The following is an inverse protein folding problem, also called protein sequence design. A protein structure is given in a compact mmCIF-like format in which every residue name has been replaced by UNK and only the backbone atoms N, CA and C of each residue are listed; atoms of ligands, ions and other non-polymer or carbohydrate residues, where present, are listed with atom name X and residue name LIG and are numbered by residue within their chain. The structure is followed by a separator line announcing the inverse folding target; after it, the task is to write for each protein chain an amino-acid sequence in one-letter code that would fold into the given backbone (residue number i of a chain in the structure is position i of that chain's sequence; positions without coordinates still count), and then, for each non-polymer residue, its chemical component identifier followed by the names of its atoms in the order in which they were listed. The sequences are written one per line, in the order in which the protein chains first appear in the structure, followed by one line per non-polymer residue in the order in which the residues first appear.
data_IF_432105154293
#
_entry.id   IF_432105154293
#
_cell.length_a   1.000
_cell.length_b   1.000
_cell.length_c   1.000
_cell.angle_alpha   90.00
_cell.angle_beta   90.00
_cell.angle_gamma   90.00
#
_symmetry.space_group_name_H-M   'P 1'
#
loop_
_entity.id
_entity.type
_entity.pdbx_description
1 polymer ?
#
# COMPACT_ATOMS: atom_id res chain seq x y z
N UNK A 1 -4.36 0.25 0.16
CA UNK A 1 -4.92 1.58 1.05
C UNK A 1 -3.64 1.70 2.36
N UNK A 2 -4.05 0.25 3.24
CA UNK A 2 -3.51 0.17 4.69
C UNK A 2 -2.06 0.56 4.70
N UNK A 3 -1.28 1.14 5.05
CA UNK A 3 0.26 1.46 5.35
C UNK A 3 0.69 1.70 3.94
N UNK A 4 0.13 1.97 2.89
CA UNK A 4 0.78 2.74 1.94
C UNK A 4 0.17 4.17 1.75
N UNK A 5 -1.03 4.46 1.50
CA UNK A 5 -2.12 5.75 1.55
C UNK A 5 -2.17 6.03 2.85
N UNK A 6 -2.35 5.11 3.74
CA UNK A 6 -2.32 5.46 5.39
C UNK A 6 -1.13 5.13 6.00
N UNK A 7 -0.98 5.68 7.40
CA UNK A 7 0.34 5.01 8.16
C UNK A 7 0.24 3.30 7.99
N UNK A 8 -1.12 2.62 8.42
CA UNK A 8 -1.21 1.46 8.33
C UNK A 8 -1.39 0.85 10.50
N UNK A 9 -1.62 2.12 10.72
CA UNK A 9 -1.50 2.16 12.40
C UNK A 9 -2.93 2.86 12.94
N UNK A 10 -4.39 1.65 12.59
CA UNK A 10 -5.32 1.96 13.10
C UNK A 10 -5.24 2.52 14.66
N UNK A 11 -6.11 2.99 14.72
CA UNK A 11 -6.30 3.70 16.27
C UNK A 11 -7.96 3.45 16.56
N UNK A 12 -8.36 3.12 18.21
CA UNK A 12 -9.75 3.05 18.20
C UNK A 12 -10.11 4.20 18.80
N UNK A 13 -11.35 4.40 17.95
CA UNK A 13 -11.92 6.15 18.04
C UNK A 13 -12.61 6.12 18.16
N UNK A 14 -13.78 5.06 18.52
CA UNK A 14 -15.26 5.35 18.92
C UNK A 14 -15.48 3.84 19.29
N UNK A 15 -16.58 3.80 20.43
CA UNK A 15 -16.81 2.40 20.64
C UNK A 15 -18.42 2.59 21.14
N UNK A 16 -19.23 1.87 20.48
CA UNK A 16 -20.56 1.68 20.52
C UNK A 16 -20.98 0.24 21.21
N UNK A 17 -21.91 0.31 22.18
CA UNK A 17 -21.81 -0.97 23.01
C UNK A 17 -23.43 -0.82 24.10
N UNK A 18 -23.84 -1.83 23.79
CA UNK A 18 -24.61 -2.29 25.06
C UNK A 18 -24.64 -3.05 26.57
N UNK A 19 -23.76 -3.14 26.25
CA UNK A 19 -22.87 -3.28 27.69
C UNK A 19 -21.78 -2.07 28.14
N UNK A 20 -21.14 -2.41 29.33
CA UNK A 20 -19.55 -0.95 29.49
C UNK A 20 -18.68 -1.74 28.18
N UNK A 21 -18.16 -0.04 27.99
CA UNK A 21 -16.99 0.31 27.23
C UNK A 21 -16.15 -1.14 27.10
N UNK A 22 -15.83 -0.75 28.63
CA UNK A 22 -14.49 -1.69 29.29
C UNK A 22 -14.43 -3.36 28.79
N UNK A 23 -16.05 -3.77 29.03
CA UNK A 23 -16.43 -5.33 29.28
C UNK A 23 -16.25 -5.23 27.86
N UNK A 24 -16.56 -4.47 26.75
CA UNK A 24 -17.04 -4.93 25.24
C UNK A 24 -15.78 -5.15 24.89
N UNK A 25 -14.82 -4.19 25.18
CA UNK A 25 -12.86 -3.31 24.93
C UNK A 25 -12.00 -5.31 25.44
N UNK A 26 -12.38 -5.25 26.96
CA UNK A 26 -12.14 -6.31 27.37
C UNK A 26 -12.22 -7.94 26.60
N UNK A 27 -13.39 -8.37 25.88
CA UNK A 27 -14.20 -9.34 25.44
C UNK A 27 -12.90 -9.36 23.93
N UNK A 28 -13.16 -8.32 23.22
CA UNK A 28 -12.63 -8.24 22.00
C UNK A 28 -11.05 -7.99 21.86
N UNK A 29 -10.40 -7.47 22.34
CA UNK A 29 -9.02 -7.97 22.83
C UNK A 29 -8.71 -9.09 23.28
N UNK A 30 -9.01 -9.99 24.17
CA UNK A 30 -8.98 -11.43 24.18
C UNK A 30 -9.17 -12.09 23.38
N UNK A 31 -9.96 -11.86 22.89
CA UNK A 31 -10.46 -12.70 21.40
C UNK A 31 -9.30 -12.61 20.50
N UNK A 32 -8.51 -10.81 20.12
CA UNK A 32 -7.58 -10.74 18.91
C UNK A 32 -6.41 -11.10 19.36
N UNK A 33 -6.06 -11.33 20.81
CA UNK A 33 -4.36 -11.34 21.11
C UNK A 33 -3.79 -12.52 20.76
N UNK A 34 -4.43 -13.33 19.78
CA UNK A 34 -3.21 -13.98 18.76
C UNK A 34 -3.43 -13.70 17.36
N UNK A 35 -4.38 -12.98 17.25
CA UNK A 35 -4.21 -12.45 15.42
C UNK A 35 -3.45 -10.98 15.49
N UNK A 36 -3.07 -11.81 14.74
CA UNK A 36 -1.58 -10.70 13.49
C UNK A 36 -2.14 -9.73 12.60
N UNK A 37 -3.84 -9.54 12.54
CA UNK A 37 -3.83 -8.05 11.55
C UNK A 37 -4.07 -6.44 12.51
N UNK A 38 -3.91 -5.74 11.63
CA UNK A 38 -3.75 -4.55 12.38
C UNK A 38 -4.77 -3.80 12.66
N UNK A 39 -5.70 -4.39 12.65
CA UNK A 39 -7.27 -3.86 13.65
C UNK A 39 -7.46 -4.52 15.01
N UNK A 40 -6.76 -5.50 15.26
CA UNK A 40 -6.52 -6.62 16.27
C UNK A 40 -5.75 -6.16 17.03
N UNK A 41 -4.42 -5.36 16.35
CA UNK A 41 -3.39 -5.17 17.16
C UNK A 41 -3.69 -3.77 17.54
N UNK A 42 -4.64 -3.51 16.95
CA UNK A 42 -5.07 -1.84 17.43
C UNK A 42 -6.00 -1.68 18.40
N UNK A 43 -7.04 -2.88 18.80
CA UNK A 43 -7.55 -3.26 19.71
C UNK A 43 -7.33 -3.78 21.03
N UNK A 44 -6.41 -4.29 20.52
CA UNK A 44 -5.30 -4.99 21.94
C UNK A 44 -4.62 -4.12 22.60
N UNK A 45 -3.96 -3.04 21.81
CA UNK A 45 -3.03 -1.74 22.33
C UNK A 45 -4.09 -0.71 22.97
N UNK A 46 -5.00 -0.84 22.49
CA UNK A 46 -5.92 0.03 23.45
C UNK A 46 -6.55 -0.36 24.90
N UNK A 47 -6.97 -1.89 24.79
CA UNK A 47 -6.70 -2.21 26.20
C UNK A 47 -5.47 -2.24 26.79
N UNK A 48 -4.67 -2.70 26.42
CA UNK A 48 -3.18 -2.25 27.36
C UNK A 48 -3.21 -0.92 27.79
N UNK A 49 -3.27 0.26 27.39
CA UNK A 49 -3.35 1.18 27.52
C UNK A 49 -4.11 2.07 28.40
N UNK A 50 -5.33 1.11 28.74
CA UNK A 50 -6.02 1.38 29.44
C UNK A 50 -6.78 0.19 30.84
N UNK A 51 -5.61 -0.48 31.07
CA UNK A 51 -5.56 -1.50 31.47
C UNK A 51 -6.68 -2.48 31.81
N UNK A 52 -6.97 -2.54 30.48
CA UNK A 52 -8.44 -4.04 30.35
C UNK A 52 -7.61 -5.36 30.13
N UNK A 53 -7.58 -5.93 30.82
CA UNK A 53 -7.48 -7.59 30.72
C UNK A 53 -8.49 -8.48 30.84
N UNK A 54 -8.46 -9.53 29.71
CA UNK A 54 -9.48 -10.27 30.21
C UNK A 54 -8.63 -11.63 29.17
N UNK A 55 -9.06 -12.86 29.85
CA UNK A 55 -8.51 -14.15 29.17
C UNK A 55 -9.42 -14.73 28.37
N UNK A 56 -9.17 -15.41 27.06
CA UNK A 56 -10.19 -16.30 26.28
C UNK A 56 -9.36 -17.25 25.77
N UNK A 57 -10.40 -18.60 25.84
CA UNK A 57 -9.84 -20.05 25.41
C UNK A 57 -10.67 -20.55 24.47
N UNK A 58 -10.39 -21.58 24.04
CA UNK A 58 -11.15 -22.37 22.78
C UNK A 58 -11.30 -21.64 21.35
N UNK A 59 -9.98 -20.77 20.64
CA UNK A 59 -9.73 -19.96 19.34
C UNK A 59 -10.44 -20.65 18.21
N UNK A 60 -11.31 -20.14 17.52
CA UNK A 60 -11.95 -20.34 16.11
C UNK A 60 -11.51 -19.26 15.06
N UNK A 61 -10.61 -20.01 14.10
CA UNK A 61 -10.50 -18.54 12.99
C UNK A 61 -11.75 -18.51 12.33
N UNK A 62 -12.45 -17.96 11.24
CA UNK A 62 -13.09 -17.84 10.26
C UNK A 62 -12.83 -17.36 9.39
N UNK A 63 -12.29 -17.89 8.27
CA UNK A 63 -11.14 -16.78 7.34
C UNK A 63 -12.24 -16.15 6.49
N UNK A 64 -11.91 -14.60 6.66
CA UNK A 64 -12.91 -13.92 6.04
C UNK A 64 -13.93 -12.85 7.21
N UNK A 65 -14.19 -13.88 7.81
CA UNK A 65 -15.53 -13.58 8.67
C UNK A 65 -15.38 -12.54 9.85
N UNK A 66 -13.86 -13.47 10.99
CA UNK A 66 -13.16 -12.94 11.90
C UNK A 66 -12.86 -14.15 12.97
N UNK A 67 -12.63 -14.12 14.32
CA UNK A 67 -12.22 -14.55 15.33
C UNK A 67 -13.49 -14.95 16.56
N UNK A 68 -13.42 -16.38 16.88
CA UNK A 68 -14.25 -16.39 17.93
C UNK A 68 -13.51 -17.34 19.10
N UNK A 69 -13.79 -16.80 20.45
CA UNK A 69 -13.14 -17.41 21.41
C UNK A 69 -14.21 -17.51 22.73
N UNK A 70 -13.70 -18.54 23.53
CA UNK A 70 -14.51 -18.36 25.02
C UNK A 70 -13.79 -17.17 25.88
N UNK A 71 -14.86 -16.32 26.34
CA UNK A 71 -14.56 -15.21 26.88
C UNK A 71 -15.35 -16.04 28.77
N UNK A 72 -15.04 -15.65 30.21
CA UNK A 72 -15.45 -16.48 31.01
C UNK A 72 -16.73 -17.63 31.06
N UNK A 73 -16.32 -18.35 29.87
CA UNK A 73 -17.73 -19.82 29.67
C UNK A 73 -17.83 -19.58 28.42
N UNK A 74 -18.36 -17.97 27.96
CA UNK A 74 -19.18 -17.89 27.13
C UNK A 74 -18.64 -17.76 25.51
N UNK A 75 -19.47 -18.15 24.60
CA UNK A 75 -18.58 -17.63 23.00
C UNK A 75 -18.86 -16.60 22.97
N UNK A 76 -18.09 -15.85 22.27
CA UNK A 76 -17.89 -14.64 21.58
C UNK A 76 -17.42 -14.57 20.41
N UNK A 77 -17.43 -13.62 19.20
CA UNK A 77 -16.96 -13.81 18.06
C UNK A 77 -16.56 -12.14 17.98
N UNK A 78 -15.72 -11.73 17.24
CA UNK A 78 -15.14 -10.67 16.77
C UNK A 78 -14.69 -10.41 15.19
N UNK A 79 -15.50 -9.58 14.54
CA UNK A 79 -14.75 -9.66 13.06
C UNK A 79 -15.98 -8.97 12.12
N UNK A 80 -16.37 -9.79 10.98
CA UNK A 80 -17.18 -8.76 10.00
C UNK A 80 -18.75 -8.87 10.38
N UNK A 81 -19.65 -7.91 9.98
CA UNK A 81 -21.24 -8.68 10.53
C UNK A 81 -21.89 -9.70 9.27
N UNK A 82 -21.16 -10.16 8.64
CA UNK A 82 -21.09 -11.09 7.59
C UNK A 82 -21.34 -12.40 8.60
N UNK A 83 -20.56 -12.29 9.42
CA UNK A 83 -20.28 -13.14 10.46
C UNK A 83 -21.94 -13.96 10.98
N UNK A 84 -22.97 -13.24 11.00
CA UNK A 84 -24.33 -13.49 11.36
C UNK A 84 -24.93 -13.46 10.03
N UNK A 85 -25.54 -14.65 9.97
CA UNK A 85 -26.48 -14.86 9.28
C UNK A 85 -27.84 -14.48 9.51
N UNK A 86 -27.93 -13.48 10.22
CA UNK A 86 -29.02 -12.90 10.36
C UNK A 86 -29.28 -10.95 10.17
N UNK A 87 -30.57 -10.85 8.98
CA UNK A 87 -30.39 -10.26 7.92
C UNK A 87 -31.36 -9.06 8.57
N UNK A 88 -31.89 -8.86 9.88
CA UNK A 88 -33.00 -7.71 10.29
C UNK A 88 -32.29 -7.37 11.09
N UNK A 89 -32.68 -5.98 11.21
CA UNK A 89 -32.90 -4.58 12.49
C UNK A 89 -31.46 -4.97 13.11
N UNK A 90 -30.55 -4.98 12.51
CA UNK A 90 -28.97 -4.46 13.12
C UNK A 90 -29.14 -3.41 14.11
N UNK A 91 -29.40 -3.20 14.95
CA UNK A 91 -29.34 -2.14 16.05
C UNK A 91 -27.77 -1.62 16.17
N UNK A 92 -27.46 -0.09 15.56
CA UNK A 92 -26.39 0.32 15.20
C UNK A 92 -26.30 0.19 13.96
N UNK A 93 -26.58 -0.14 12.55
CA UNK A 93 -25.94 -0.55 11.30
C UNK A 93 -26.27 1.17 10.49
N UNK A 94 -27.44 1.77 11.07
CA UNK A 94 -27.08 3.50 10.68
C UNK A 94 -25.71 4.00 10.98
N UNK A 95 -25.86 3.80 12.63
CA UNK A 95 -24.50 4.59 13.18
C UNK A 95 -23.42 3.91 12.63
N UNK A 96 -23.30 2.98 12.53
CA UNK A 96 -22.00 1.77 11.54
C UNK A 96 -21.61 2.86 10.18
N UNK A 97 -22.88 2.88 9.07
CA UNK A 97 -22.65 3.34 8.17
C UNK A 97 -22.31 4.66 8.09
N UNK A 98 -22.74 5.45 8.93
CA UNK A 98 -22.36 6.88 9.18
C UNK A 98 -20.73 6.68 9.25
N UNK A 99 -20.13 6.49 10.52
CA UNK A 99 -18.87 6.19 10.31
C UNK A 99 -18.13 5.52 9.63
N UNK A 100 -18.32 4.51 9.14
CA UNK A 100 -17.79 4.12 7.11
C UNK A 100 -18.06 4.87 6.30
N UNK A 101 -18.90 5.87 6.35
CA UNK A 101 -18.87 6.81 5.24
C UNK A 101 -18.04 8.48 5.48
N UNK A 102 -17.52 8.13 7.09
CA UNK A 102 -16.71 9.05 7.58
C UNK A 102 -14.90 8.45 7.15
N UNK A 103 -14.74 6.95 7.15
CA UNK A 103 -13.72 6.28 6.88
C UNK A 103 -13.12 5.53 7.68
N UNK A 104 -13.65 5.32 8.66
CA UNK A 104 -14.13 4.36 9.55
C UNK A 104 -14.12 2.92 9.56
N UNK A 105 -13.20 2.01 9.90
CA UNK A 105 -13.28 0.46 9.81
C UNK A 105 -14.41 0.22 11.24
N UNK A 106 -15.53 -0.34 11.20
CA UNK A 106 -16.00 -1.15 12.32
C UNK A 106 -15.97 -2.40 12.11
N UNK A 107 -15.44 -2.50 13.68
CA UNK A 107 -15.10 -4.24 13.89
C UNK A 107 -15.79 -4.74 14.95
N UNK A 108 -16.95 -5.63 14.44
CA UNK A 108 -18.29 -5.79 15.58
C UNK A 108 -17.89 -7.31 16.18
N UNK A 109 -18.96 -7.25 17.55
CA UNK A 109 -18.61 -7.60 18.46
C UNK A 109 -20.03 -8.66 18.72
N UNK A 110 -19.97 -9.90 18.95
CA UNK A 110 -21.13 -10.34 19.29
C UNK A 110 -21.13 -12.53 20.01
N UNK A 111 -22.24 -12.42 20.61
CA UNK A 111 -22.56 -14.36 20.70
C UNK A 111 -23.41 -14.53 19.85
N UNK A 112 -23.48 -15.83 20.26
CA UNK A 112 -24.48 -16.66 19.61
C UNK A 112 -25.38 -15.99 18.91
N UNK A 113 -26.33 -15.34 19.67
CA UNK A 113 -27.78 -15.03 19.60
C UNK A 113 -27.66 -13.49 19.34
N UNK A 114 -27.09 -12.45 19.31
CA UNK A 114 -27.02 -11.12 19.50
C UNK A 114 -25.65 -10.24 19.43
N UNK A 115 -25.62 -9.14 18.53
CA UNK A 115 -24.78 -8.36 18.29
C UNK A 115 -24.44 -7.60 20.03
N UNK A 116 -23.51 -7.25 20.34
CA UNK A 116 -23.24 -6.81 21.68
C UNK A 116 -22.49 -5.38 21.36
N UNK A 117 -22.11 -5.10 19.96
CA UNK A 117 -21.44 -3.56 19.75
C UNK A 117 -20.64 -4.13 18.62
N UNK A 118 -19.84 -2.55 18.59
CA UNK A 118 -18.81 -2.42 18.11
C UNK A 118 -17.71 -1.32 18.06
N UNK A 119 -16.42 -1.82 17.51
CA UNK A 119 -15.18 -0.24 17.89
C UNK A 119 -15.12 -0.01 16.60
N UNK A 120 -15.12 1.02 15.93
CA UNK A 120 -14.75 2.30 14.99
C UNK A 120 -13.30 2.54 15.06
N UNK A 121 -12.37 1.72 14.27
CA UNK A 121 -11.10 2.07 13.92
C UNK A 121 -10.79 2.94 12.66
N UNK A 122 -9.99 4.19 13.19
CA UNK A 122 -9.70 4.96 11.88
C UNK A 122 -8.11 4.59 11.59
N UNK A 123 -7.26 4.45 10.78
CA UNK A 123 -6.15 4.35 10.25
C UNK A 123 -5.70 6.26 9.70
N UNK A 124 -5.09 6.76 10.00
CA UNK A 124 -4.52 8.15 9.53
C UNK A 124 -4.29 7.75 8.18
N UNK A 125 -4.43 9.06 7.13
CA UNK A 125 -3.97 9.26 5.93
C UNK A 125 -2.46 10.08 6.17
N UNK A 126 -1.19 9.60 5.31
CA UNK A 126 -0.58 10.11 5.37
C UNK A 126 -0.67 11.63 4.65
N UNK A 127 0.13 12.44 5.22
CA UNK A 127 0.24 13.61 5.38
C UNK A 127 0.09 14.09 3.42
N UNK A 128 1.17 13.53 3.27
CA UNK A 128 1.57 13.66 1.88
C UNK A 128 0.96 13.21 0.94
N UNK A 129 -0.18 12.45 1.13
CA UNK A 129 -0.74 11.43 0.13
C UNK A 129 -1.63 12.23 -0.69
N UNK A 130 -2.42 13.17 0.03
CA UNK A 130 -3.37 13.70 -1.60
C UNK A 130 -2.22 14.74 -2.49
N UNK A 131 -1.24 15.08 -1.73
CA UNK A 131 -0.64 15.94 -2.65
C UNK A 131 0.56 14.93 -3.66
N UNK A 132 0.64 13.99 -3.57
CA UNK A 132 1.26 12.91 -4.37
C UNK A 132 0.54 12.00 -5.30
N UNK A 133 -0.54 12.14 -4.80
CA UNK A 133 -1.91 11.73 -5.90
C UNK A 133 -2.23 12.86 -6.98
N UNK A 134 -2.74 14.00 -6.82
CA UNK A 134 -2.28 15.17 -7.58
C UNK A 134 -0.91 15.37 -8.15
N UNK A 135 -0.22 15.17 -7.60
CA UNK A 135 1.32 15.73 -8.63
C UNK A 135 0.68 14.17 -9.82
N UNK A 136 0.91 13.08 -9.12
CA UNK A 136 0.73 11.98 -10.28
C UNK A 136 -0.51 12.36 -11.23
N UNK A 137 -1.47 12.53 -11.14
CA UNK A 137 -2.40 12.96 -12.11
C UNK A 137 -1.89 14.29 -13.22
N UNK A 138 -1.28 14.93 -11.91
CA UNK A 138 -0.72 16.50 -13.42
C UNK A 138 0.56 15.56 -13.99
N UNK A 139 0.91 14.46 -13.80
CA UNK A 139 2.26 13.75 -14.59
C UNK A 139 1.58 13.11 -15.87
N UNK A 140 -0.31 12.97 -15.93
CA UNK A 140 -0.88 12.22 -16.82
C UNK A 140 -0.88 10.76 -16.44
N UNK A 141 -1.05 10.44 -14.90
CA UNK A 141 -1.35 9.34 -14.85
C UNK A 141 -2.59 8.90 -13.62
N UNK A 142 -3.05 7.53 -14.71
CA UNK A 142 -4.36 7.22 -14.01
C UNK A 142 -4.06 6.69 -12.79
N UNK A 143 -4.55 6.77 -11.41
CA UNK A 143 -4.27 6.67 -9.83
C UNK A 143 -5.76 5.55 -9.82
N UNK A 144 -5.03 4.21 -9.33
CA UNK A 144 -6.30 3.51 -9.03
C UNK A 144 -6.30 2.98 -7.36
N UNK A 145 -7.06 3.02 -6.64
CA UNK A 145 -6.73 2.38 -5.21
C UNK A 145 -7.78 0.88 -4.79
N UNK A 146 -6.48 -0.05 -4.68
CA UNK A 146 -6.87 -0.98 -4.39
C UNK A 146 -6.91 -1.33 -2.98
N UNK A 147 -8.52 -2.05 -2.22
CA UNK A 147 -8.65 -1.79 -0.98
C UNK A 147 -9.17 -3.37 -0.45
N UNK A 148 -9.06 -3.87 0.71
CA UNK A 148 -10.04 -5.14 1.08
C UNK A 148 -10.70 -4.57 2.25
N UNK A 149 -10.93 -3.44 2.50
CA UNK A 149 -11.75 -2.58 2.74
C UNK A 149 -13.12 -2.18 2.75
N UNK A 150 -14.53 -2.24 3.22
CA UNK A 150 -15.59 -2.39 2.90
C UNK A 150 -15.70 -0.96 1.86
N UNK A 151 -16.60 -1.25 0.52
CA UNK A 151 -16.39 -0.12 -0.33
C UNK A 151 -16.96 1.25 0.36
N UNK A 152 -17.40 1.42 1.18
CA UNK A 152 -17.90 3.07 2.12
C UNK A 152 -16.84 3.43 2.12
N UNK A 153 -16.15 2.81 3.33
CA UNK A 153 -14.03 3.09 4.12
C UNK A 153 -14.04 3.65 3.15
N UNK A 154 -13.78 2.39 2.04
CA UNK A 154 -12.79 3.16 0.56
C UNK A 154 -13.30 4.27 -0.22
N UNK A 155 -14.39 3.93 -0.58
CA UNK A 155 -14.94 5.19 -1.18
C UNK A 155 -14.41 6.49 -0.62
N UNK A 156 -14.86 6.85 0.66
CA UNK A 156 -14.08 8.17 1.49
C UNK A 156 -13.15 8.21 1.85
N UNK A 157 -12.20 7.38 1.51
CA UNK A 157 -10.62 7.87 1.58
C UNK A 157 -10.17 8.01 0.58
N UNK A 158 -10.95 7.29 -0.46
CA UNK A 158 -10.31 7.78 -2.10
C UNK A 158 -11.11 8.95 -2.30
N UNK A 159 -12.10 9.64 -2.06
CA UNK A 159 -12.87 11.02 -2.25
C UNK A 159 -11.94 12.04 -1.22
N UNK A 160 -11.13 11.46 -0.49
CA UNK A 160 -10.23 12.72 0.50
C UNK A 160 -9.04 13.28 -0.40
N UNK A 161 -9.12 12.12 -1.03
CA UNK A 161 -7.62 11.94 -2.06
C UNK A 161 -7.78 12.27 -3.19
N UNK A 162 -8.83 12.23 -3.57
CA UNK A 162 -9.33 12.83 -5.10
C UNK A 162 -8.86 11.70 -6.23
N UNK A 163 -9.00 10.17 -5.95
CA UNK A 163 -8.68 9.10 -6.55
C UNK A 163 -10.32 8.52 -7.28
N UNK A 164 -10.03 8.82 -8.50
CA UNK A 164 -11.41 8.33 -9.18
C UNK A 164 -11.89 6.80 -9.19
N UNK A 165 -10.53 5.55 -9.16
CA UNK A 165 -10.66 4.87 -9.36
C UNK A 165 -10.31 3.69 -8.43
N UNK A 166 -11.84 3.30 -7.89
CA UNK A 166 -11.69 2.22 -6.84
C UNK A 166 -12.23 0.87 -6.66
N UNK A 167 -11.55 -0.10 -6.19
CA UNK A 167 -11.91 -1.44 -6.30
C UNK A 167 -11.40 -1.87 -4.46
N UNK A 168 -12.79 -2.20 -4.06
CA UNK A 168 -13.09 -2.33 -2.65
C UNK A 168 -13.20 -3.74 -2.46
N UNK A 169 -13.22 -4.15 -1.63
CA UNK A 169 -13.46 -5.56 -0.64
C UNK A 169 -12.67 -6.98 -1.90
N UNK A 170 -11.56 -6.68 -2.07
CA UNK A 170 -10.22 -7.45 -2.79
C UNK A 170 -9.75 -8.13 -1.80
N UNK A 171 -10.17 -9.39 -2.25
CA UNK A 171 -8.96 -10.62 -1.12
C UNK A 171 -7.92 -10.67 -1.60
N UNK A 172 -6.63 -10.92 -0.43
CA UNK A 172 -5.35 -11.12 -1.18
C UNK A 172 -4.98 -11.55 -1.85
N UNK A 173 -5.53 -12.17 -3.02
CA UNK A 173 -5.55 -13.42 -4.00
C UNK A 173 -5.78 -12.75 -5.39
N UNK A 174 -6.96 -11.69 -4.87
CA UNK A 174 -7.54 -11.29 -5.98
C UNK A 174 -6.60 -10.20 -6.31
N UNK A 175 -6.54 -9.60 -5.79
CA UNK A 175 -5.24 -8.04 -6.42
C UNK A 175 -4.81 -8.00 -7.57
N UNK A 176 -4.13 -9.59 -7.39
CA UNK A 176 -3.01 -9.54 -8.83
C UNK A 176 -3.94 -9.75 -9.98
N UNK A 177 -4.94 -10.23 -9.72
CA UNK A 177 -6.18 -10.78 -11.15
C UNK A 177 -6.44 -8.80 -11.19
N UNK A 178 -6.64 -8.22 -10.95
CA UNK A 178 -6.77 -6.88 -10.78
C UNK A 178 -6.17 -5.71 -11.24
N UNK A 179 -4.56 -6.33 -11.46
CA UNK A 179 -3.52 -5.80 -12.12
C UNK A 179 -3.09 -6.60 -13.14
N UNK A 180 -3.59 -7.45 -13.07
CA UNK A 180 -3.54 -8.57 -14.76
C UNK A 180 -4.56 -7.75 -15.45
N UNK A 181 -5.28 -7.24 -14.49
CA UNK A 181 -6.71 -6.71 -15.70
C UNK A 181 -6.47 -5.25 -16.30
N UNK A 182 -5.52 -4.36 -15.43
CA UNK A 182 -4.86 -3.18 -15.27
C UNK A 182 -3.83 -3.13 -16.65
N UNK A 183 -2.89 -4.43 -16.77
CA UNK A 183 -2.17 -3.98 -17.70
C UNK A 183 -2.64 -4.38 -19.22
N UNK A 184 -4.00 -4.42 -19.31
CA UNK A 184 -4.37 -4.89 -20.86
C UNK A 184 -4.96 -3.18 -20.93
N UNK A 185 -4.75 -2.03 -20.34
CA UNK A 185 -5.37 -0.63 -20.99
C UNK A 185 -3.31 -0.22 -20.47
N UNK A 186 -2.47 -0.50 -20.23
CA UNK A 186 -1.31 0.18 -20.18
C UNK A 186 -0.30 -0.62 -19.16
N UNK A 187 0.91 0.25 -18.94
CA UNK A 187 1.92 -0.23 -17.87
C UNK A 187 1.65 0.68 -16.62
N UNK A 188 1.71 -1.23 -15.62
CA UNK A 188 1.19 -0.62 -13.96
C UNK A 188 2.30 -0.67 -13.39
N UNK A 189 2.00 0.79 -12.48
CA UNK A 189 3.04 0.73 -11.74
C UNK A 189 2.03 0.31 -10.00
N UNK A 190 2.68 -0.51 -9.30
CA UNK A 190 2.13 -0.86 -8.05
C UNK A 190 3.01 -0.51 -7.27
N UNK A 191 2.06 0.03 -5.83
CA UNK A 191 2.75 0.60 -4.74
C UNK A 191 1.77 -0.16 -3.40
N UNK A 192 2.75 -0.69 -2.53
CA UNK A 192 1.81 -0.97 -1.34
C UNK A 192 2.88 -1.30 -0.32
N UNK A 193 2.43 -1.79 0.64
CA UNK A 193 3.35 -2.44 2.23
C UNK A 193 3.90 -3.32 1.77
N UNK A 194 3.86 -4.37 1.02
CA UNK A 194 5.28 -5.28 0.63
C UNK A 194 4.33 -6.43 1.05
N UNK A 195 3.70 -6.65 2.17
CA UNK A 195 3.73 -7.77 3.13
C UNK A 195 1.99 -8.19 2.86
N UNK A 196 1.11 -7.70 2.48
CA UNK A 196 -0.36 -8.39 2.17
C UNK A 196 -0.53 -8.24 0.74
N UNK A 197 0.41 -7.55 0.05
CA UNK A 197 0.06 -6.80 -1.62
C UNK A 197 1.20 -7.52 -2.30
N UNK A 198 1.91 -8.65 -1.79
CA UNK A 198 2.85 -9.23 -2.51
C UNK A 198 2.96 -9.90 -3.72
N UNK A 199 1.27 -10.55 -3.78
CA UNK A 199 1.14 -11.51 -5.25
C UNK A 199 0.78 -9.65 -6.12
N UNK A 200 0.32 -8.83 -5.88
CA UNK A 200 0.01 -7.88 -6.66
C UNK A 200 1.56 -6.92 -7.02
N UNK A 201 1.86 -7.00 -6.08
CA UNK A 201 3.49 -5.92 -6.23
C UNK A 201 4.10 -7.30 -7.19
N UNK A 202 4.41 -7.94 -7.30
CA UNK A 202 4.77 -9.08 -8.58
C UNK A 202 4.48 -9.12 -9.71
N UNK A 203 3.12 -9.20 -9.88
CA UNK A 203 2.30 -9.45 -10.69
C UNK A 203 2.43 -7.76 -12.00
N UNK A 204 2.33 -6.95 -11.34
CA UNK A 204 2.54 -5.44 -11.66
C UNK A 204 4.18 -5.68 -12.83
N UNK A 205 4.13 -4.49 -13.70
CA UNK A 205 4.92 -4.46 -14.68
C UNK A 205 6.34 -3.44 -13.95
N UNK A 206 6.10 -2.78 -12.56
CA UNK A 206 7.15 -2.19 -12.02
C UNK A 206 6.48 -2.07 -9.91
N UNK A 207 6.84 -1.80 -9.53
CA UNK A 207 6.96 -2.20 -8.30
C UNK A 207 7.24 -1.43 -7.08
N UNK A 208 6.62 -0.83 -6.21
CA UNK A 208 7.25 0.15 -5.31
C UNK A 208 6.85 -0.55 -3.76
N UNK A 209 7.82 -0.81 -2.85
CA UNK A 209 7.44 -1.23 -1.40
C UNK A 209 7.43 -0.36 -0.63
N UNK A 210 6.62 0.51 0.04
CA UNK A 210 6.95 0.95 1.15
C UNK A 210 6.49 0.64 2.85
N UNK A 211 7.81 0.25 3.25
CA UNK A 211 8.06 0.01 4.87
C UNK A 211 9.52 0.78 5.41
N UNK A 212 9.02 -0.17 6.67
CA UNK A 212 10.65 0.11 7.42
C UNK A 212 11.26 -1.03 7.57
N UNK A 213 12.23 -1.18 6.59
CA UNK A 213 13.19 -2.39 5.68
C UNK A 213 13.53 -3.93 6.61
N UNK A 214 12.56 -4.23 7.18
CA UNK A 214 12.33 -5.21 8.27
C UNK A 214 11.86 -6.73 7.58
N UNK A 215 11.01 -6.31 7.06
CA UNK A 215 9.88 -7.12 6.47
C UNK A 215 10.55 -7.80 4.82
N UNK A 216 10.14 -9.31 4.87
CA UNK A 216 10.34 -10.19 4.01
C UNK A 216 10.36 -10.04 2.31
N UNK A 217 9.46 -8.94 2.37
CA UNK A 217 8.69 -7.71 1.46
C UNK A 217 9.98 -7.72 0.29
N UNK A 218 10.45 -6.70 1.17
CA UNK A 218 12.17 -6.03 0.41
C UNK A 218 12.47 -7.01 -0.75
N UNK A 219 12.37 -8.04 -0.67
CA UNK A 219 13.12 -9.22 -1.66
C UNK A 219 12.26 -8.88 -3.15
N UNK A 220 11.32 -8.62 -3.54
CA UNK A 220 10.72 -8.50 -4.50
C UNK A 220 10.51 -7.42 -5.04
N UNK A 221 10.65 -6.05 -4.69
CA UNK A 221 10.11 -5.62 -5.08
C UNK A 221 11.18 -4.49 -5.81
N UNK A 222 11.31 -4.00 -6.78
CA UNK A 222 12.10 -3.10 -7.96
C UNK A 222 12.68 -1.88 -7.27
N UNK A 223 11.59 -1.27 -6.05
CA UNK A 223 11.97 -0.23 -5.35
C UNK A 223 11.29 -0.18 -3.65
N UNK A 224 12.66 -0.17 -3.07
CA UNK A 224 12.28 0.29 -1.89
C UNK A 224 11.92 1.58 -0.96
N UNK A 225 11.24 2.15 -0.53
CA UNK A 225 10.98 3.06 -0.12
C UNK A 225 10.62 3.02 1.95
N UNK A 226 12.46 3.04 2.10
CA UNK A 226 12.40 3.19 3.65
C UNK A 226 12.04 4.30 4.47
N UNK A 227 11.35 5.50 3.93
CA UNK A 227 10.44 6.13 4.42
C UNK A 227 8.67 5.75 4.78
N UNK A 228 8.11 6.43 6.21
CA UNK A 228 6.84 6.37 6.06
C UNK A 228 6.19 7.41 5.28
N UNK A 229 6.93 7.89 3.99
CA UNK A 229 5.91 9.14 3.50
C UNK A 229 5.62 8.84 1.90
N UNK A 230 5.06 9.59 0.91
CA UNK A 230 4.84 8.68 -0.86
C UNK A 230 5.54 9.36 -1.84
N UNK A 231 6.18 10.94 -0.76
CA UNK A 231 7.08 11.66 -1.90
C UNK A 231 8.19 10.70 -2.80
N UNK A 232 8.35 9.76 -2.68
CA UNK A 232 9.91 8.85 -3.27
C UNK A 232 9.14 8.27 -3.97
N UNK A 233 7.80 8.03 -3.85
CA UNK A 233 7.56 7.39 -5.56
C UNK A 233 7.44 8.44 -6.53
N UNK A 234 7.11 9.62 -6.36
CA UNK A 234 7.57 11.00 -7.65
C UNK A 234 9.01 10.68 -7.87
N UNK A 235 9.89 10.89 -6.95
CA UNK A 235 11.13 10.84 -6.87
C UNK A 235 11.47 9.88 -8.02
N UNK A 236 11.40 8.76 -7.13
CA UNK A 236 11.42 7.36 -8.38
C UNK A 236 10.74 7.11 -9.50
N UNK A 237 10.48 7.77 -9.97
CA UNK A 237 9.09 8.04 -10.99
C UNK A 237 10.25 9.02 -12.40
N UNK A 238 10.35 9.64 -11.40
CA UNK A 238 11.17 11.43 -12.30
C UNK A 238 12.22 10.90 -12.50
N UNK A 239 13.06 10.20 -11.66
CA UNK A 239 14.49 9.81 -11.99
C UNK A 239 14.57 8.64 -12.63
N UNK A 240 13.52 7.39 -12.90
CA UNK A 240 13.45 6.91 -13.84
C UNK A 240 13.53 7.61 -15.28
N UNK A 241 12.23 8.07 -15.60
CA UNK A 241 12.22 8.90 -16.67
C UNK A 241 13.65 9.74 -17.16
N UNK A 242 14.38 10.42 -16.38
CA UNK A 242 15.76 10.97 -15.95
C UNK A 242 16.80 10.50 -17.06
N UNK A 243 16.91 9.05 -16.10
CA UNK A 243 17.39 7.97 -16.75
C UNK A 243 17.46 7.93 -17.69
N UNK A 244 16.45 6.92 -18.35
CA UNK A 244 16.14 6.82 -19.66
C UNK A 244 16.33 7.98 -20.76
N UNK A 245 15.65 9.25 -20.16
CA UNK A 245 16.39 9.98 -21.51
C UNK A 245 18.56 10.16 -21.81
N UNK A 246 18.93 10.39 -20.65
CA UNK A 246 20.43 9.99 -20.39
C UNK A 246 20.95 8.46 -21.16
N UNK A 247 19.96 7.72 -21.01
CA UNK A 247 20.83 6.33 -21.60
C UNK A 247 20.55 7.16 -23.33
N UNK A 248 19.27 6.99 -23.73
CA UNK A 248 19.01 7.42 -24.88
C UNK A 248 20.33 8.57 -25.61
N UNK A 249 20.54 9.42 -24.73
CA UNK A 249 21.00 10.08 -25.36
C UNK A 249 22.65 9.88 -25.33
N UNK A 250 22.91 8.67 -24.59
CA UNK A 250 24.34 8.12 -24.68
C UNK A 250 24.40 7.48 -25.44
N UNK A 251 23.04 6.62 -25.88
CA UNK A 251 23.15 5.87 -27.22
C UNK A 251 23.31 6.74 -28.73
N UNK A 252 22.64 7.92 -28.58
CA UNK A 252 22.44 8.75 -30.00
C UNK A 252 23.96 9.13 -30.03
N UNK A 253 25.02 9.61 -28.92
CA UNK A 253 26.29 9.68 -29.02
C UNK A 253 27.10 8.79 -29.62
N UNK A 254 27.04 7.47 -29.10
CA UNK A 254 27.85 6.40 -29.56
C UNK A 254 28.16 6.11 -30.64
N UNK A 255 26.42 6.21 -31.07
CA UNK A 255 25.99 5.83 -32.78
C UNK A 255 26.76 7.12 -33.44
N UNK A 256 26.33 7.72 -33.26
CA UNK A 256 27.27 9.47 -33.68
C UNK A 256 28.24 9.36 -34.21
N UNK A 257 29.32 8.83 -33.03
CA UNK A 257 30.51 8.91 -32.98
C UNK A 257 31.03 7.80 -34.01
N UNK A 258 30.39 6.56 -34.23
CA UNK A 258 30.58 5.40 -34.87
C UNK A 258 30.15 5.67 -36.07
N UNK A 259 29.12 5.73 -36.57
CA UNK A 259 28.95 6.21 -38.14
C UNK A 259 29.34 7.73 -38.62
N UNK A 260 30.53 8.50 -37.76
CA UNK A 260 31.35 9.30 -38.33
C UNK A 260 32.42 8.58 -38.62
N UNK A 261 33.12 7.71 -37.39
CA UNK A 261 34.37 7.34 -37.50
C UNK A 261 34.86 6.44 -38.54
N UNK A 262 33.38 5.17 -38.38
CA UNK A 262 33.80 4.25 -39.00
C UNK A 262 34.13 4.20 -40.75
N UNK A 263 33.05 5.38 -41.59
CA UNK A 263 33.83 5.87 -42.82
C UNK A 263 35.08 6.36 -43.36
N UNK A 264 35.31 7.15 -41.56
CA UNK A 264 36.99 8.27 -42.14
C UNK A 264 37.87 7.12 -42.29
N UNK A 265 37.11 5.69 -40.92
CA UNK A 265 38.58 4.66 -40.99
C UNK A 265 38.50 4.04 -42.70
N UNK A 266 37.57 3.63 -43.21
CA UNK A 266 37.80 3.02 -44.20
C UNK A 266 38.13 3.87 -45.76
N UNK A 267 38.01 4.67 -45.39
CA UNK A 267 38.88 6.21 -46.62
C UNK A 267 40.25 5.80 -46.25
N UNK A 268 40.78 5.68 -45.31
CA UNK A 268 42.22 5.84 -44.63
C UNK A 268 42.45 7.06 -44.21
N UNK A 269 41.47 7.88 -44.16
CA UNK A 269 41.68 9.03 -43.43
C UNK A 269 41.61 9.25 -41.45
N UNK A 270 41.75 8.33 -41.09
CA UNK A 270 42.06 8.42 -39.78
C UNK A 270 43.16 7.65 -39.17
N UNK A 271 44.40 8.51 -38.22
CA UNK A 271 45.55 8.09 -38.25
C UNK A 271 45.61 7.42 -37.10
N UNK A 272 46.09 6.53 -36.36
CA UNK A 272 46.44 5.98 -34.87
C UNK A 272 46.00 6.42 -34.12
N UNK A 273 46.97 7.70 -34.18
CA UNK A 273 47.06 8.69 -32.94
C UNK A 273 45.77 10.20 -32.72
N UNK A 274 45.38 9.75 -34.20
CA UNK A 274 43.85 10.53 -34.16
C UNK A 274 42.69 9.86 -33.28
N UNK A 275 42.54 8.19 -33.64
CA UNK A 275 41.93 7.40 -32.92
C UNK A 275 42.41 7.60 -31.47
N UNK A 276 43.74 7.25 -31.28
CA UNK A 276 43.80 6.91 -29.94
C UNK A 276 43.45 8.53 -29.18
N UNK A 277 43.27 9.64 -29.70
CA UNK A 277 42.73 11.25 -28.88
C UNK A 277 41.21 10.88 -28.86
N UNK A 278 40.51 10.79 -29.90
CA UNK A 278 39.17 10.74 -29.88
C UNK A 278 38.64 10.11 -29.28
N UNK A 279 38.73 8.47 -28.99
CA UNK A 279 37.96 7.34 -28.72
C UNK A 279 38.07 7.63 -27.26
N UNK A 280 38.74 8.24 -26.25
CA UNK A 280 38.64 8.21 -24.99
C UNK A 280 37.89 9.35 -24.72
N UNK A 281 38.16 10.65 -25.51
CA UNK A 281 37.21 12.13 -25.39
C UNK A 281 35.76 11.86 -25.17
N UNK A 282 35.10 10.70 -26.60
CA UNK A 282 33.85 9.81 -26.81
C UNK A 282 33.44 8.90 -25.32
N UNK A 283 34.24 8.39 -24.67
CA UNK A 283 34.25 7.68 -23.59
C UNK A 283 33.59 8.63 -22.20
N UNK A 284 34.48 9.59 -22.13
CA UNK A 284 33.97 10.45 -21.20
C UNK A 284 32.79 11.52 -20.92
N UNK A 285 32.72 11.98 -22.55
CA UNK A 285 31.20 12.28 -22.60
C UNK A 285 30.47 11.80 -22.24
N UNK A 286 30.60 10.60 -22.27
CA UNK A 286 29.20 9.51 -22.06
C UNK A 286 29.37 9.47 -20.49
N UNK A 287 30.51 8.86 -19.80
CA UNK A 287 30.55 9.21 -18.60
C UNK A 287 30.03 10.84 -17.77
N UNK A 288 30.72 11.72 -18.47
CA UNK A 288 30.13 13.16 -18.01
C UNK A 288 28.58 13.06 -18.35
N UNK A 289 27.70 13.09 -19.11
CA UNK A 289 26.40 13.23 -19.32
C UNK A 289 25.60 12.12 -18.02
N UNK A 290 26.16 10.66 -17.63
CA UNK A 290 25.86 9.70 -16.99
C UNK A 290 25.59 10.54 -15.18
N UNK A 291 27.09 11.06 -15.28
CA UNK A 291 27.40 11.86 -13.99
C UNK A 291 26.37 12.97 -13.32
N UNK A 292 25.95 13.55 -14.21
CA UNK A 292 24.49 14.34 -14.08
C UNK A 292 23.60 14.33 -13.47
N UNK A 293 23.20 12.69 -13.50
CA UNK A 293 22.22 12.32 -12.93
C UNK A 293 22.38 12.15 -11.52
N UNK A 294 23.50 11.90 -11.05
CA UNK A 294 23.87 11.98 -9.61
C UNK A 294 24.19 13.61 -8.65
N UNK A 295 24.36 14.66 -9.77
CA UNK A 295 23.93 16.29 -9.27
C UNK A 295 22.76 16.76 -9.01
N UNK A 296 21.77 15.80 -9.34
CA UNK A 296 20.47 16.95 -9.04
C UNK A 296 19.55 15.78 -8.27
N UNK A 297 20.28 14.99 -7.14
CA UNK A 297 19.92 14.67 -6.02
C UNK A 297 20.20 15.46 -5.00
N UNK A 298 21.48 16.05 -4.84
CA UNK A 298 21.45 16.97 -3.82
C UNK A 298 20.59 18.24 -3.86
#
# INVERSE_FOLDING_TARGET
KTGTLTLGLPRVSKIVSQMDNNTLVGIMSAIEKHSEHPLAKAIVRYADEHNIDQLADDFKTSPGLGVSAKVDGKRYWVGNLNHLSVSENIKWSEQASVLEQQGYTCVWCGDEQTILGFIALNDQIKKDAKATIEQLKNMGKTVSMLSGDRTQVAQSVANQLGIDHVVAEVLPNDKAQHIKSLQKQGLVLMVGDGINDAPALTQADANIAIGSGADVSVASADVVVLKATLAPVIEAIQLSKRTQITIKQNIVFALSYNALMVPLAMMAKVTPLFAAIVMPISSIIVIANASRLRKNQE
#
